data_IF_166814571773
#
_entry.id   IF_166814571773
#
_cell.length_a   1.000
_cell.length_b   1.000
_cell.length_c   1.000
_cell.angle_alpha   90.00
_cell.angle_beta   90.00
_cell.angle_gamma   90.00
#
_symmetry.space_group_name_H-M   'P 1'
#
loop_
_entity.id
_entity.type
_entity.pdbx_description
1 polymer ?
#
# COMPACT_ATOMS: atom_id res chain seq x y z
N UNK A 1 2.02 2.06 -11.45
CA UNK A 1 3.08 2.07 -10.83
C UNK A 1 4.07 1.27 -11.93
N UNK A 2 5.23 1.69 -12.28
CA UNK A 2 6.18 0.83 -12.40
C UNK A 2 7.31 0.91 -11.44
N UNK A 3 7.51 -0.48 -10.38
CA UNK A 3 8.32 -1.31 -9.62
C UNK A 3 9.93 -0.84 -9.78
N UNK A 4 10.52 0.02 -8.79
CA UNK A 4 11.78 0.49 -8.65
C UNK A 4 12.48 -1.01 -8.71
N UNK A 5 12.52 -2.41 -8.32
CA UNK A 5 12.99 -3.51 -8.34
C UNK A 5 12.99 -3.98 -9.88
N UNK A 6 12.07 -3.97 -10.70
CA UNK A 6 12.16 -3.96 -11.91
C UNK A 6 11.01 -4.74 -12.27
N UNK A 7 9.62 -4.92 -11.28
CA UNK A 7 8.70 -6.36 -11.31
C UNK A 7 7.73 -5.63 -12.24
N UNK A 8 7.01 -6.15 -13.06
CA UNK A 8 6.09 -6.02 -13.40
C UNK A 8 4.48 -4.85 -13.16
N UNK A 9 3.99 -4.17 -13.63
CA UNK A 9 3.33 -2.69 -13.18
C UNK A 9 2.66 -3.25 -11.80
N UNK A 10 2.03 -2.42 -10.99
CA UNK A 10 1.24 -2.62 -9.89
C UNK A 10 0.69 -1.31 -9.95
N UNK A 11 -0.50 -1.69 -8.84
CA UNK A 11 -1.40 -0.73 -8.44
C UNK A 11 -0.92 0.30 -7.04
N UNK A 12 -1.22 0.83 -7.07
CA UNK A 12 -0.88 1.68 -5.55
C UNK A 12 -1.99 2.69 -5.02
N UNK A 13 -1.74 3.23 -4.13
CA UNK A 13 -2.78 3.76 -3.68
C UNK A 13 -1.70 5.06 -2.27
N UNK A 14 -0.47 4.92 -2.92
CA UNK A 14 0.42 5.96 -2.50
C UNK A 14 0.68 7.16 -3.05
N UNK A 15 0.14 8.61 -2.15
CA UNK A 15 0.26 9.83 -2.45
C UNK A 15 1.21 10.36 -2.22
N UNK A 16 2.49 10.01 -1.99
CA UNK A 16 3.83 10.79 -1.68
C UNK A 16 4.71 10.51 -2.71
N UNK A 17 4.63 11.65 -4.12
CA UNK A 17 4.90 11.78 -5.47
C UNK A 17 5.69 12.95 -5.06
N UNK A 18 6.98 12.34 -5.66
CA UNK A 18 8.18 13.24 -5.40
C UNK A 18 8.93 13.41 -7.34
N UNK A 19 9.07 14.64 -7.48
CA UNK A 19 9.53 14.42 -9.29
C UNK A 19 10.92 14.27 -8.72
N UNK A 20 11.60 13.83 -10.06
CA UNK A 20 13.32 14.05 -9.77
C UNK A 20 13.86 14.76 -10.69
N UNK A 21 14.98 14.93 -10.74
CA UNK A 21 16.10 15.45 -11.43
C UNK A 21 15.92 15.61 -13.32
N UNK A 22 15.75 14.05 -12.95
CA UNK A 22 15.37 13.42 -14.79
C UNK A 22 14.48 13.82 -15.15
N UNK A 23 13.46 14.60 -14.01
CA UNK A 23 11.97 14.56 -14.89
C UNK A 23 11.13 13.35 -14.64
N UNK A 24 11.90 12.42 -13.88
CA UNK A 24 10.48 11.21 -13.53
C UNK A 24 9.90 11.51 -12.31
N UNK A 25 8.45 11.11 -12.44
CA UNK A 25 7.64 11.15 -11.06
C UNK A 25 7.39 9.73 -10.57
N UNK A 26 8.33 9.59 -9.25
CA UNK A 26 8.29 8.62 -8.22
C UNK A 26 7.52 9.07 -7.11
N UNK A 27 6.64 7.59 -6.90
CA UNK A 27 6.81 7.60 -5.21
C UNK A 27 7.41 7.86 -4.19
N UNK A 28 7.53 7.58 -2.62
CA UNK A 28 8.14 7.80 -1.97
C UNK A 28 8.46 6.33 -1.65
N UNK A 29 8.56 5.31 -2.22
CA UNK A 29 9.44 3.78 -2.23
C UNK A 29 10.50 3.54 -3.82
N UNK A 30 10.50 4.74 -4.54
CA UNK A 30 11.00 4.63 -5.76
C UNK A 30 10.32 4.24 -7.24
N UNK A 31 9.15 4.05 -6.78
CA UNK A 31 8.42 3.11 -8.17
C UNK A 31 7.83 4.37 -8.78
N UNK A 32 7.96 4.31 -9.84
CA UNK A 32 8.07 5.68 -11.19
C UNK A 32 6.13 5.78 -11.59
N UNK A 33 5.73 6.52 -11.45
CA UNK A 33 4.31 6.78 -11.72
C UNK A 33 3.90 6.89 -13.43
N UNK A 34 3.01 5.85 -13.58
CA UNK A 34 2.40 5.39 -15.14
C UNK A 34 1.12 6.21 -15.62
N UNK A 35 1.48 6.60 -16.20
CA UNK A 35 0.22 7.45 -17.19
C UNK A 35 -1.16 6.04 -17.62
N UNK A 36 -2.27 6.96 -18.15
CA UNK A 36 -3.03 6.25 -18.50
C UNK A 36 -2.98 4.95 -19.88
N UNK A 37 -1.65 5.17 -20.09
CA UNK A 37 -1.38 4.15 -21.10
C UNK A 37 -0.20 3.18 -20.36
N UNK A 38 0.00 3.37 -19.58
CA UNK A 38 0.88 2.53 -18.44
C UNK A 38 2.23 3.28 -18.83
N UNK A 39 2.33 4.11 -19.66
CA UNK A 39 4.24 4.70 -19.86
C UNK A 39 4.09 5.14 -18.43
N UNK A 40 6.18 5.42 -18.29
CA UNK A 40 6.50 6.24 -17.12
C UNK A 40 5.92 7.58 -17.65
N UNK A 41 5.55 8.55 -16.54
CA UNK A 41 5.47 10.13 -16.90
C UNK A 41 6.92 10.53 -16.59
N UNK A 42 7.16 10.81 -17.60
CA UNK A 42 8.50 12.19 -17.51
C UNK A 42 8.00 13.83 -17.81
N UNK A 43 8.01 14.53 -16.40
CA UNK A 43 7.79 15.80 -16.50
C UNK A 43 9.01 16.64 -16.56
N UNK A 44 8.86 17.92 -17.89
CA UNK A 44 9.93 19.12 -17.66
C UNK A 44 10.14 19.67 -16.44
N UNK A 45 11.20 20.52 -16.41
CA UNK A 45 11.56 20.95 -14.83
C UNK A 45 10.85 22.22 -14.75
N UNK A 46 9.54 21.90 -13.75
CA UNK A 46 9.31 23.15 -13.04
C UNK A 46 9.08 23.68 -11.88
N UNK A 47 8.72 24.90 -11.51
CA UNK A 47 8.86 25.50 -10.65
C UNK A 47 7.61 24.75 -9.44
N UNK A 48 6.65 24.46 -10.17
CA UNK A 48 5.54 23.89 -9.22
C UNK A 48 4.85 22.91 -10.10
N UNK A 49 4.68 21.51 -9.60
CA UNK A 49 3.66 20.69 -10.35
C UNK A 49 2.15 20.55 -9.58
N UNK A 50 1.07 20.88 -10.12
CA UNK A 50 -0.09 20.44 -9.62
C UNK A 50 -0.98 19.50 -9.97
N UNK A 51 -1.69 18.38 -9.23
CA UNK A 51 -2.77 17.24 -9.68
C UNK A 51 -3.61 17.44 -9.48
N UNK A 52 -4.73 17.71 -10.43
CA UNK A 52 -6.32 17.58 -10.08
C UNK A 52 -6.31 16.63 -9.85
N UNK A 53 -8.17 16.48 -9.45
CA UNK A 53 -8.95 15.73 -8.99
C UNK A 53 -9.27 14.14 -9.69
N UNK A 54 -8.90 14.84 -10.99
CA UNK A 54 -9.23 13.84 -12.19
C UNK A 54 -7.32 12.90 -12.78
N UNK A 55 -6.28 13.47 -12.11
CA UNK A 55 -5.30 13.37 -12.00
C UNK A 55 -4.43 13.63 -12.97
N UNK A 56 -4.61 14.66 -13.64
CA UNK A 56 -4.08 15.57 -14.34
C UNK A 56 -2.95 16.03 -13.67
N UNK A 57 -2.04 16.33 -14.47
CA UNK A 57 -0.76 16.93 -13.89
C UNK A 57 -0.40 18.12 -15.19
N UNK A 58 -0.82 19.33 -14.17
CA UNK A 58 -0.92 20.54 -14.30
C UNK A 58 0.50 20.96 -13.83
N UNK A 59 1.94 21.96 -14.75
CA UNK A 59 3.15 22.08 -13.99
C UNK A 59 2.76 24.02 -14.60
N UNK A 60 3.65 24.27 -13.61
CA UNK A 60 4.81 25.86 -13.87
C UNK A 60 5.69 25.89 -14.36
N UNK A 61 6.06 26.14 -15.67
CA UNK A 61 7.50 26.06 -16.06
C UNK A 61 8.03 26.93 -15.62
N UNK A 62 9.60 26.81 -15.19
CA UNK A 62 10.72 27.76 -15.24
C UNK A 62 10.77 28.98 -16.33
N UNK A 63 10.70 30.11 -15.96
CA UNK A 63 10.62 31.27 -17.65
C UNK A 63 9.00 31.63 -18.11
N UNK A 64 8.49 30.94 -17.61
CA UNK A 64 7.17 31.44 -17.50
C UNK A 64 6.16 32.29 -16.83
N UNK A 65 5.96 33.35 -17.15
CA UNK A 65 4.69 34.45 -16.40
C UNK A 65 4.26 34.22 -15.17
N UNK A 66 4.27 34.41 -14.13
CA UNK A 66 3.61 33.94 -12.96
C UNK A 66 2.21 33.23 -13.58
N UNK A 67 1.35 32.55 -12.75
CA UNK A 67 0.13 31.88 -12.85
C UNK A 67 0.00 30.97 -14.19
N UNK A 68 1.13 31.17 -15.62
CA UNK A 68 0.59 30.22 -16.67
C UNK A 68 1.03 28.86 -16.18
N UNK A 69 0.20 28.33 -16.66
CA UNK A 69 -0.11 26.86 -16.38
C UNK A 69 0.07 25.63 -17.20
N UNK A 70 0.72 24.85 -17.30
CA UNK A 70 0.55 24.05 -18.67
C UNK A 70 0.19 22.47 -18.31
N UNK A 71 -0.25 22.04 -18.92
CA UNK A 71 -0.70 20.21 -18.92
C UNK A 71 0.04 19.88 -19.21
N UNK A 72 0.80 18.50 -18.88
CA UNK A 72 1.87 17.69 -19.41
C UNK A 72 1.44 16.70 -18.87
N UNK A 73 0.55 16.24 -18.80
CA UNK A 73 0.46 14.63 -18.57
C UNK A 73 -1.18 14.41 -17.68
N UNK A 74 -1.40 13.14 -17.62
CA UNK A 74 -2.64 12.81 -16.72
C UNK A 74 -2.45 11.35 -16.02
N UNK A 75 -2.19 10.68 -14.54
CA UNK A 75 -1.94 10.08 -14.18
C UNK A 75 -2.79 8.81 -14.23
N UNK A 76 -2.26 7.35 -14.44
CA UNK A 76 -3.48 6.67 -14.73
C UNK A 76 -4.04 6.00 -13.35
N UNK A 77 -5.11 6.06 -13.37
CA UNK A 77 -6.02 5.62 -12.13
C UNK A 77 -7.18 4.84 -12.62
N UNK A 78 -7.28 3.93 -11.89
CA UNK A 78 -8.65 3.11 -11.93
C UNK A 78 -8.90 2.90 -10.42
N UNK A 79 -10.41 2.36 -10.44
CA UNK A 79 -10.83 2.05 -9.45
C UNK A 79 -10.72 0.23 -9.40
N UNK A 80 -11.01 -0.30 -10.53
CA UNK A 80 -10.66 -1.24 -10.27
C UNK A 80 -11.87 -2.42 -10.11
N UNK A 81 -13.35 -1.73 -10.02
CA UNK A 81 -14.17 -2.23 -9.97
C UNK A 81 -14.74 -3.53 -10.65
N UNK A 82 -14.99 -4.75 -9.04
CA UNK A 82 -14.99 -5.77 -9.71
C UNK A 82 -13.60 -6.93 -10.42
N UNK A 83 -13.13 -6.33 -9.77
CA UNK A 83 -11.15 -7.16 -10.00
C UNK A 83 -10.77 -7.48 -8.65
N UNK A 84 -10.60 -8.84 -9.07
CA UNK A 84 -10.04 -9.17 -7.12
C UNK A 84 -8.62 -8.92 -6.82
N UNK A 85 -8.13 -8.00 -6.22
CA UNK A 85 -6.84 -7.59 -6.20
C UNK A 85 -6.15 -8.67 -5.05
N UNK A 86 -4.95 -8.43 -4.90
CA UNK A 86 -4.15 -9.35 -3.88
C UNK A 86 -2.88 -8.42 -3.76
N UNK A 87 -2.56 -8.46 -2.75
CA UNK A 87 -0.92 -7.92 -2.51
C UNK A 87 -0.41 -8.93 -2.59
N UNK A 88 0.83 -9.03 -3.75
CA UNK A 88 1.80 -9.99 -3.48
C UNK A 88 3.32 -9.80 -3.05
N UNK A 89 4.03 -10.91 -2.49
CA UNK A 89 5.25 -10.90 -1.34
C UNK A 89 6.04 -10.24 -1.84
N UNK A 90 6.40 -9.32 -2.70
CA UNK A 90 6.92 -7.91 -3.13
C UNK A 90 6.31 -6.24 -2.41
N UNK A 91 4.80 -6.84 -1.51
CA UNK A 91 4.02 -5.47 -1.27
C UNK A 91 3.54 -4.82 -2.20
N UNK A 92 3.41 -4.82 -3.56
CA UNK A 92 2.74 -4.63 -4.46
C UNK A 92 1.86 -5.22 -4.65
N UNK A 93 0.59 -4.32 -5.52
CA UNK A 93 -0.96 -4.83 -5.58
C UNK A 93 -1.10 -5.09 -7.22
N UNK A 94 -1.75 -6.17 -7.87
CA UNK A 94 -1.61 -6.49 -8.89
C UNK A 94 -3.33 -7.39 -8.70
N UNK A 95 -3.77 -7.35 -9.59
CA UNK A 95 -5.35 -8.25 -10.07
C UNK A 95 -4.84 -9.94 -10.24
N UNK A 96 -5.48 -10.80 -9.59
CA UNK A 96 -5.55 -11.65 -9.21
C UNK A 96 -5.32 -12.50 -10.66
N UNK A 97 -6.06 -12.49 -11.52
CA UNK A 97 -6.34 -12.60 -12.81
C UNK A 97 -6.18 -11.78 -13.91
N UNK A 98 -5.28 -12.02 -15.12
CA UNK A 98 -4.99 -11.29 -16.19
C UNK A 98 -4.24 -9.41 -16.22
N UNK A 99 -4.27 -9.17 -16.85
CA UNK A 99 -3.62 -7.50 -16.96
C UNK A 99 -4.13 -6.83 -15.69
N UNK A 100 -3.61 -6.00 -15.58
CA UNK A 100 -3.60 -4.60 -14.76
C UNK A 100 -4.79 -3.93 -15.48
N UNK A 101 -5.83 -3.60 -14.68
CA UNK A 101 -6.89 -3.07 -14.80
C UNK A 101 -7.01 -1.98 -15.93
N UNK A 102 -7.47 -0.93 -16.79
CA UNK A 102 -7.34 0.01 -17.65
C UNK A 102 -7.46 0.87 -16.38
N UNK A 103 -6.69 2.02 -17.11
CA UNK A 103 -7.00 3.11 -16.31
C UNK A 103 -8.17 3.87 -16.38
N UNK A 104 -9.15 4.12 -15.66
CA UNK A 104 -10.23 4.28 -16.39
C UNK A 104 -11.02 5.67 -15.97
N UNK A 105 -9.78 6.48 -14.99
CA UNK A 105 -9.87 8.21 -14.44
C UNK A 105 -10.93 8.25 -13.47
N UNK A 106 -11.71 7.17 -12.95
CA UNK A 106 -13.07 7.27 -11.89
C UNK A 106 -11.96 7.64 -10.78
N UNK A 107 -10.98 6.79 -10.38
CA UNK A 107 -10.82 7.74 -9.10
C UNK A 107 -10.41 9.00 -8.91
N UNK A 108 -10.29 9.20 -7.90
CA UNK A 108 -10.19 10.75 -7.07
C UNK A 108 -9.04 11.11 -6.48
N UNK A 109 -7.98 11.77 -7.28
CA UNK A 109 -7.00 12.29 -6.50
C UNK A 109 -7.56 13.43 -5.42
N UNK A 110 -6.31 13.72 -4.46
CA UNK A 110 -6.74 14.80 -3.16
C UNK A 110 -5.06 15.16 -3.19
N UNK A 111 -4.65 16.40 -3.72
CA UNK A 111 -2.99 16.66 -3.78
C UNK A 111 -3.62 17.26 -2.41
N UNK A 112 -2.63 17.17 -1.38
CA UNK A 112 -2.27 17.81 -0.17
C UNK A 112 -2.48 16.95 0.71
N UNK A 113 -3.41 16.03 0.77
CA UNK A 113 -3.58 14.97 1.88
C UNK A 113 -3.01 13.58 1.28
N UNK A 114 -2.21 13.17 2.93
CA UNK A 114 -1.85 12.05 1.95
C UNK A 114 -2.96 11.21 3.22
N UNK A 115 -3.45 10.34 2.52
CA UNK A 115 -4.98 9.13 2.75
C UNK A 115 -4.13 8.38 4.21
N UNK A 116 -4.80 8.97 5.08
CA UNK A 116 -4.35 7.95 6.16
C UNK A 116 -4.61 6.62 6.16
N UNK A 117 -3.77 5.98 7.04
CA UNK A 117 -4.03 4.53 6.47
C UNK A 117 -5.28 4.28 7.50
N UNK A 118 -6.23 3.33 6.75
CA UNK A 118 -7.58 3.46 7.49
C UNK A 118 -7.09 1.98 8.70
N UNK A 119 -5.90 1.92 9.38
CA UNK A 119 -5.60 0.74 10.03
C UNK A 119 -5.13 1.58 11.35
N UNK A 120 -6.56 1.76 12.10
CA UNK A 120 -6.74 1.96 13.36
C UNK A 120 -5.36 1.21 14.66
N UNK A 121 -4.13 1.41 13.71
CA UNK A 121 -3.13 1.01 15.05
C UNK A 121 -3.04 1.17 16.25
N UNK A 122 -4.31 1.20 17.11
CA UNK A 122 -4.37 0.63 18.68
C UNK A 122 -4.85 -0.31 17.92
N UNK A 123 -6.32 -0.79 17.62
CA UNK A 123 -6.99 -1.83 17.61
C UNK A 123 -6.49 -3.05 16.87
N UNK A 124 -5.34 -2.99 16.20
CA UNK A 124 -4.31 -3.72 15.84
C UNK A 124 -3.31 -4.64 16.54
N UNK A 125 -3.01 -3.41 17.52
CA UNK A 125 -2.09 -3.68 18.68
C UNK A 125 -2.97 -4.47 19.82
N UNK A 126 -4.16 -4.08 20.14
CA UNK A 126 -4.66 -4.52 20.99
C UNK A 126 -5.21 -6.15 20.74
N UNK A 127 -5.38 -6.24 19.23
CA UNK A 127 -5.54 -7.62 18.85
C UNK A 127 -4.65 -8.85 19.16
N UNK A 128 -3.12 -7.97 18.99
CA UNK A 128 -1.90 -8.85 19.18
C UNK A 128 -2.03 -9.43 20.85
N UNK A 129 -2.44 -8.03 21.87
CA UNK A 129 -2.31 -8.51 22.84
C UNK A 129 -3.04 -9.38 23.69
N UNK A 130 -4.43 -9.38 22.97
CA UNK A 130 -5.11 -10.44 23.14
C UNK A 130 -5.15 -11.74 22.86
N UNK A 131 -4.29 -11.76 21.92
CA UNK A 131 -4.05 -13.15 21.09
C UNK A 131 -2.74 -13.89 21.93
N UNK A 132 -1.64 -12.96 23.02
CA UNK A 132 -0.78 -12.97 23.39
C UNK A 132 -1.33 -13.58 24.70
N UNK A 133 -2.31 -12.93 25.20
CA UNK A 133 -2.87 -13.21 26.50
C UNK A 133 -3.63 -14.81 26.48
N UNK A 134 -4.03 -15.10 25.20
CA UNK A 134 -5.27 -15.97 25.12
C UNK A 134 -4.28 -17.54 24.95
N UNK A 135 -2.88 -17.35 23.67
CA UNK A 135 -1.80 -17.86 24.37
C UNK A 135 -1.08 -18.57 25.41
N UNK A 136 -0.80 -17.83 26.21
CA UNK A 136 -0.52 -17.79 27.47
C UNK A 136 -1.41 -17.92 28.14
N UNK A 137 -2.75 -18.00 28.32
CA UNK A 137 -3.76 -18.88 29.16
C UNK A 137 -3.90 -20.42 28.47
N UNK A 138 -3.75 -20.68 27.21
CA UNK A 138 -3.90 -22.06 26.58
C UNK A 138 -2.66 -22.55 27.02
N UNK A 139 -1.21 -22.35 27.23
CA UNK A 139 0.09 -22.51 27.73
C UNK A 139 -0.09 -22.84 29.16
N UNK A 140 -0.78 -22.45 29.82
CA UNK A 140 -0.94 -22.33 31.64
C UNK A 140 -1.86 -23.76 31.34
N UNK A 141 -2.75 -23.64 30.56
CA UNK A 141 -3.94 -24.86 30.96
C UNK A 141 -3.20 -26.19 30.24
N UNK A 142 -2.61 -26.26 29.38
CA UNK A 142 -1.65 -27.35 29.44
C UNK A 142 -0.79 -27.60 29.95
N UNK A 143 -0.22 -26.71 30.36
CA UNK A 143 0.82 -27.11 32.30
C UNK A 143 0.14 -27.69 33.05
N UNK A 144 -1.01 -27.44 33.32
CA UNK A 144 -1.91 -27.52 34.66
C UNK A 144 -2.61 -28.93 34.18
N UNK A 145 -3.05 -28.93 33.37
CA UNK A 145 -3.28 -30.29 32.48
C UNK A 145 -2.35 -31.29 32.69
N UNK A 146 -1.32 -30.94 32.08
CA UNK A 146 0.25 -31.98 32.46
C UNK A 146 0.14 -32.23 33.64
N UNK A 147 0.54 -31.36 34.69
CA UNK A 147 0.40 -31.29 36.00
C UNK A 147 -0.33 -32.72 37.22
N UNK A 148 -1.57 -31.94 36.57
CA UNK A 148 -2.27 -32.86 36.98
C UNK A 148 -2.78 -34.38 36.39
N UNK A 149 -2.38 -34.56 35.02
CA UNK A 149 -2.58 -35.94 34.70
C UNK A 149 -0.77 -36.72 35.13
N UNK A 150 0.16 -35.83 35.96
CA UNK A 150 1.23 -36.53 36.31
C UNK A 150 0.84 -36.89 37.48
N UNK A 151 0.17 -36.22 38.29
CA UNK A 151 -0.50 -36.26 39.80
C UNK A 151 -1.69 -37.53 39.65
N UNK A 152 -2.24 -38.00 39.14
CA UNK A 152 -3.07 -39.06 38.93
C UNK A 152 -2.29 -39.89 38.26
N UNK A 153 -1.11 -39.93 37.73
CA UNK A 153 -0.48 -41.03 37.23
C UNK A 153 0.39 -41.58 38.06
N UNK A 154 0.95 -40.44 39.46
CA UNK A 154 1.41 -40.92 40.68
C UNK A 154 0.24 -41.72 41.71
N UNK A 155 -0.63 -41.22 41.76
CA UNK A 155 -1.71 -42.03 42.43
C UNK A 155 -2.04 -43.40 42.02
N UNK A 156 -2.27 -43.67 40.74
CA UNK A 156 -2.06 -44.64 40.47
C UNK A 156 -0.75 -45.73 40.20
N UNK A 157 0.39 -45.41 40.69
CA UNK A 157 1.38 -45.66 41.03
C UNK A 157 1.95 -46.16 42.21
N UNK A 158 1.06 -46.05 43.45
CA UNK A 158 1.01 -45.60 44.89
C UNK A 158 0.41 -47.61 44.71
N UNK A 159 1.95 -48.27 45.68
CA UNK A 159 2.24 -49.70 45.25
C UNK A 159 0.67 -50.10 45.99
N UNK A 160 0.03 -50.94 46.17
CA UNK A 160 -0.61 -52.36 46.93
C UNK A 160 0.52 -53.41 46.72
#
# INVERSE_FOLDING_TARGET
>A
ISPANGGDPALSRRGDLTLLPDGKLIDGAGNQMLDNNLQPIILPSARRVIIDDAGKIVIEPFGSPEGTRQEVGILGTTLAENIELFKTQDGQIRAVEGDLPIADQRAKIIQGSLERSNADSLEALLKNIEGQRTFELNVKFIKEAEKMDQASSRLMQLPG
#
